data_IF_684801897809
#
_entry.id   IF_684801897809
#
_cell.length_a   1.000
_cell.length_b   1.000
_cell.length_c   1.000
_cell.angle_alpha   90.00
_cell.angle_beta   90.00
_cell.angle_gamma   90.00
#
_symmetry.space_group_name_H-M   'P 1'
#
loop_
_entity.id
_entity.type
_entity.pdbx_description
1 polymer ?
#
# COMPACT_ATOMS: atom_id res chain seq x y z
N UNK A 1 -0.52 19.99 12.13
CA UNK A 1 -0.09 18.59 12.55
C UNK A 1 0.81 18.03 11.60
N UNK A 2 1.65 17.06 12.15
CA UNK A 2 2.57 15.65 11.45
C UNK A 2 2.16 15.23 11.05
N UNK A 3 1.90 14.68 9.77
CA UNK A 3 1.46 13.85 8.87
C UNK A 3 1.56 12.16 9.68
N UNK A 4 0.34 11.78 9.51
CA UNK A 4 0.55 10.18 9.34
C UNK A 4 -0.06 9.36 8.04
N UNK A 5 0.26 7.98 7.55
CA UNK A 5 -0.35 7.40 6.89
C UNK A 5 0.09 5.93 7.42
N UNK A 6 -1.32 5.24 7.16
CA UNK A 6 -1.44 3.76 7.59
C UNK A 6 -1.85 3.20 6.56
N UNK A 7 -1.33 1.38 5.81
CA UNK A 7 -1.50 1.16 5.23
C UNK A 7 -1.15 -0.58 5.83
N UNK A 8 -2.71 -1.73 4.97
CA UNK A 8 -2.48 -2.58 5.59
C UNK A 8 -3.03 -3.35 4.00
N UNK A 9 -1.99 -4.86 4.23
CA UNK A 9 -2.17 -5.74 3.22
C UNK A 9 -3.08 -6.66 3.04
N UNK A 10 -3.81 -6.50 4.15
CA UNK A 10 -5.29 -7.48 4.24
C UNK A 10 -4.77 -8.49 5.55
N UNK A 11 -5.73 -9.68 5.72
CA UNK A 11 -5.63 -10.62 6.38
C UNK A 11 -5.59 -11.92 5.45
N UNK A 12 -4.79 -12.80 6.53
CA UNK A 12 -4.32 -14.76 5.99
C UNK A 12 -3.05 -15.11 6.61
N UNK A 13 -2.74 -15.96 6.24
CA UNK A 13 -1.44 -16.91 6.20
C UNK A 13 -0.49 -16.05 5.08
N UNK A 14 0.61 -16.10 5.26
CA UNK A 14 1.48 -15.31 4.39
C UNK A 14 2.61 -16.56 4.80
N UNK A 15 2.78 -17.32 3.51
CA UNK A 15 3.62 -18.30 3.30
C UNK A 15 5.27 -17.36 3.34
N UNK A 16 6.48 -18.37 3.34
CA UNK A 16 7.87 -17.68 3.76
C UNK A 16 8.23 -17.05 2.29
N UNK A 17 7.70 -17.01 1.22
CA UNK A 17 7.85 -17.06 -0.34
C UNK A 17 7.19 -15.79 -0.92
N UNK A 18 5.99 -15.57 0.27
CA UNK A 18 5.29 -14.30 0.09
C UNK A 18 5.77 -13.27 0.87
N UNK A 19 6.47 -13.58 1.89
CA UNK A 19 6.70 -12.39 3.30
C UNK A 19 7.11 -11.61 2.63
N UNK A 20 8.66 -11.36 1.84
CA UNK A 20 9.03 -10.40 1.42
C UNK A 20 8.40 -9.61 0.44
N UNK A 21 7.49 -10.48 -0.72
CA UNK A 21 6.51 -9.44 -1.41
C UNK A 21 5.63 -8.83 -1.05
N UNK A 22 4.74 -9.14 0.14
CA UNK A 22 4.08 -8.37 0.93
C UNK A 22 4.62 -7.65 1.80
N UNK A 23 5.85 -7.39 2.75
CA UNK A 23 6.35 -6.75 3.02
C UNK A 23 7.15 -5.25 2.17
N UNK A 24 7.47 -5.57 1.07
CA UNK A 24 8.19 -4.49 0.30
C UNK A 24 6.47 -3.88 -0.17
N UNK A 25 5.77 -4.55 -0.75
CA UNK A 25 4.86 -3.70 -1.09
C UNK A 25 3.62 -2.81 -0.15
N UNK A 26 3.59 -3.08 0.91
CA UNK A 26 2.98 -2.30 1.89
C UNK A 26 4.16 -1.39 2.07
N UNK A 27 5.15 -1.55 2.45
CA UNK A 27 6.26 -0.51 2.42
C UNK A 27 6.21 0.71 1.56
N UNK A 28 6.45 0.11 -0.22
CA UNK A 28 6.70 1.02 -1.07
C UNK A 28 4.88 1.63 -0.84
N UNK A 29 3.59 1.07 -1.06
CA UNK A 29 2.84 1.73 -0.58
C UNK A 29 2.19 3.01 0.63
N UNK A 30 2.61 2.75 1.71
CA UNK A 30 2.87 3.64 3.02
C UNK A 30 4.46 4.58 2.48
N UNK A 31 5.12 4.88 1.59
CA UNK A 31 6.31 5.80 1.11
C UNK A 31 5.56 6.27 0.05
N UNK A 32 5.21 5.60 -0.95
CA UNK A 32 4.51 6.48 -2.03
C UNK A 32 3.01 7.74 -1.31
N UNK A 33 2.53 7.43 -0.38
CA UNK A 33 1.74 8.14 0.08
C UNK A 33 1.77 9.38 0.93
N UNK A 34 2.83 8.65 1.93
CA UNK A 34 3.73 9.58 2.50
C UNK A 34 4.42 10.64 2.03
N UNK A 35 4.69 10.32 0.71
CA UNK A 35 5.71 11.19 -0.03
C UNK A 35 4.77 12.71 -0.52
N UNK A 36 3.09 12.10 -0.92
CA UNK A 36 2.36 13.06 -1.17
C UNK A 36 1.92 14.30 0.22
N UNK A 37 1.46 13.92 1.20
CA UNK A 37 1.77 14.05 2.51
C UNK A 37 2.83 15.52 2.86
N UNK A 38 3.84 14.60 2.61
CA UNK A 38 5.57 15.66 3.11
C UNK A 38 5.10 16.80 2.18
N UNK A 39 4.56 16.34 1.01
CA UNK A 39 4.97 17.67 0.30
C UNK A 39 3.60 18.54 -0.13
N UNK A 40 2.84 18.56 1.25
CA UNK A 40 1.97 19.47 1.39
C UNK A 40 0.52 18.79 0.54
N UNK A 41 0.69 18.01 -0.01
CA UNK A 41 -0.72 17.53 -0.56
C UNK A 41 -1.62 17.21 0.49
N UNK A 42 -3.01 16.50 -0.11
CA UNK A 42 -4.39 16.13 1.12
C UNK A 42 -4.30 14.94 0.99
N UNK A 43 -4.92 14.70 2.36
CA UNK A 43 -4.93 13.19 2.64
C UNK A 43 -5.62 12.51 1.91
N UNK A 44 -7.06 12.72 1.02
CA UNK A 44 -7.15 11.53 -0.08
C UNK A 44 -6.57 11.28 -1.25
N UNK A 45 -5.75 12.63 -1.63
CA UNK A 45 -4.88 11.82 -3.13
C UNK A 45 -3.41 11.03 -2.30
N UNK A 46 -3.45 11.45 -0.75
CA UNK A 46 -2.19 10.11 -0.33
C UNK A 46 -2.56 8.72 0.06
N UNK A 47 -3.85 8.86 0.34
CA UNK A 47 -4.88 7.85 0.30
C UNK A 47 -4.91 6.70 -1.32
N UNK A 48 -5.20 7.36 -1.74
CA UNK A 48 -5.47 7.04 -3.28
C UNK A 48 -4.09 6.60 -4.11
N UNK A 49 -2.94 7.04 -3.69
CA UNK A 49 -2.02 6.89 -4.70
C UNK A 49 -1.15 5.23 -3.87
N UNK A 50 -1.38 5.62 -2.16
CA UNK A 50 -0.88 4.45 -1.47
C UNK A 50 -2.23 2.99 -1.83
N UNK A 51 -3.10 3.20 -2.16
CA UNK A 51 -3.86 2.39 -2.79
C UNK A 51 -4.07 1.51 -4.02
N UNK A 52 -3.99 2.65 -4.86
CA UNK A 52 -3.71 2.31 -6.34
C UNK A 52 -2.63 1.95 -6.17
N UNK A 53 -1.16 2.09 -5.92
CA UNK A 53 0.33 1.20 -5.88
C UNK A 53 0.05 0.04 -5.22
N UNK A 54 -1.03 -0.49 -4.25
CA UNK A 54 -1.16 -1.86 -3.97
C UNK A 54 -2.16 -2.53 -4.78
N UNK A 55 -3.52 -2.13 -5.83
CA UNK A 55 -3.98 -2.28 -6.60
C UNK A 55 -3.08 -2.53 -8.00
N UNK A 56 -2.12 -2.26 -8.42
CA UNK A 56 -0.46 -2.65 -9.29
C UNK A 56 0.06 -4.04 -8.92
N UNK A 57 0.59 -4.28 -7.37
CA UNK A 57 1.03 -4.95 -6.84
C UNK A 57 0.44 -6.15 -7.15
N UNK A 58 1.05 -7.51 -7.52
CA UNK A 58 0.45 -8.82 -7.49
C UNK A 58 0.17 -9.82 -6.52
N UNK A 59 1.05 -8.82 -5.49
CA UNK A 59 1.06 -10.08 -4.20
C UNK A 59 -0.23 -9.62 -3.20
N UNK A 60 -0.74 -8.29 -3.34
CA UNK A 60 -2.72 -7.99 -3.15
C UNK A 60 -3.42 -8.57 -4.03
N UNK A 61 -4.40 -8.57 -3.32
CA UNK A 61 -5.69 -8.89 -3.58
C UNK A 61 -6.52 -8.36 -3.84
N UNK A 62 -6.67 -7.00 -4.79
CA UNK A 62 -6.87 -6.12 -4.93
C UNK A 62 -6.81 -5.26 -6.65
N UNK A 63 -7.55 -4.68 -7.18
CA UNK A 63 -7.34 -4.49 -8.91
C UNK A 63 -6.80 -5.64 -9.52
N UNK A 64 -6.11 -5.54 -10.14
CA UNK A 64 -5.62 -6.18 -11.37
C UNK A 64 -5.57 -7.84 -10.64
N UNK A 65 -5.03 -8.02 -9.25
CA UNK A 65 -5.34 -9.30 -9.04
C UNK A 65 -5.86 -9.86 -8.33
N UNK A 66 -7.32 -9.55 -8.11
CA UNK A 66 -8.60 -10.39 -7.54
C UNK A 66 -8.48 -11.28 -7.91
N UNK A 67 -8.94 -11.89 -6.57
CA UNK A 67 -9.53 -13.45 -7.07
C UNK A 67 -11.26 -13.54 -7.06
N UNK A 68 -11.03 -14.70 -8.03
CA UNK A 68 -12.84 -14.69 -8.65
C UNK A 68 -13.30 -15.20 -7.39
#
# INVERSE_FOLDING_TARGET
MKPVIVVHGGAGRIFKDREEGARSGVTRAAMKGYSILKQGGNALDAVEEAVTSMEDDPHFNAGNFSSI
#
